data_IF_031540566588
#
_entry.id   IF_031540566588
#
_cell.length_a   1.000
_cell.length_b   1.000
_cell.length_c   1.000
_cell.angle_alpha   90.00
_cell.angle_beta   90.00
_cell.angle_gamma   90.00
#
_symmetry.space_group_name_H-M   'P 1'
#
loop_
_entity.id
_entity.type
_entity.pdbx_description
1 polymer ?
#
# COMPACT_ATOMS: atom_id res chain seq x y z
N UNK A 1 13.29 25.74 -24.05
CA UNK A 1 13.27 26.04 -22.12
C UNK A 1 12.47 25.17 -22.29
N UNK A 2 12.83 24.47 -20.84
CA UNK A 2 12.47 22.99 -20.64
C UNK A 2 11.14 23.02 -20.42
N UNK A 3 10.54 22.39 -20.50
CA UNK A 3 9.09 22.13 -20.20
C UNK A 3 8.56 20.78 -19.84
N UNK A 4 9.82 20.53 -17.99
CA UNK A 4 9.17 19.88 -17.22
C UNK A 4 8.16 20.03 -17.08
N UNK A 5 6.97 18.80 -16.32
CA UNK A 5 6.41 19.34 -15.40
C UNK A 5 6.79 19.52 -14.33
N UNK A 6 6.12 20.23 -13.19
CA UNK A 6 6.44 20.54 -11.86
C UNK A 6 7.06 19.00 -11.00
N UNK A 7 7.86 19.10 -10.53
CA UNK A 7 8.31 18.27 -9.74
C UNK A 7 7.45 17.14 -9.16
N UNK A 8 6.61 16.10 -9.27
CA UNK A 8 5.86 15.46 -8.25
C UNK A 8 6.39 15.65 -6.98
N UNK A 9 5.44 15.34 -6.24
CA UNK A 9 5.60 15.55 -4.77
C UNK A 9 6.54 14.19 -4.31
N UNK A 10 6.84 14.44 -3.49
CA UNK A 10 7.70 13.28 -2.46
C UNK A 10 6.90 12.05 -3.15
N UNK A 11 5.42 12.21 -2.05
CA UNK A 11 4.53 11.34 -2.21
C UNK A 11 4.25 10.51 -3.30
N UNK A 12 4.01 11.34 -4.54
CA UNK A 12 3.71 10.98 -5.78
C UNK A 12 4.76 10.01 -6.46
N UNK A 13 5.52 10.49 -6.42
CA UNK A 13 7.17 9.40 -6.70
C UNK A 13 7.29 8.35 -6.04
N UNK A 14 6.82 8.17 -4.76
CA UNK A 14 6.91 7.28 -4.32
C UNK A 14 5.65 5.96 -4.26
N UNK A 15 4.29 6.65 -4.73
CA UNK A 15 3.48 6.21 -5.25
C UNK A 15 4.12 4.95 -6.23
N UNK A 16 4.64 5.97 -7.13
CA UNK A 16 5.14 4.95 -8.05
C UNK A 16 6.10 3.91 -8.31
N UNK A 17 6.90 4.23 -7.59
CA UNK A 17 8.00 3.47 -7.15
C UNK A 17 7.42 1.90 -6.17
N UNK A 18 6.39 2.14 -5.36
CA UNK A 18 6.33 1.43 -4.85
C UNK A 18 5.05 0.24 -5.73
N UNK A 19 4.42 1.23 -6.75
CA UNK A 19 3.51 0.52 -8.06
C UNK A 19 4.27 -0.76 -8.57
N UNK A 20 5.51 -0.17 -8.85
CA UNK A 20 6.86 -1.41 -9.29
C UNK A 20 7.19 -2.33 -8.67
N UNK A 21 7.06 -2.35 -7.03
CA UNK A 21 7.81 -3.16 -6.25
C UNK A 21 6.40 -4.08 -6.29
N UNK A 22 4.98 -3.65 -6.05
CA UNK A 22 3.83 -4.35 -6.16
C UNK A 22 3.91 -5.63 -7.21
N UNK A 23 3.90 -4.99 -8.37
CA UNK A 23 3.91 -6.08 -9.49
C UNK A 23 4.78 -6.85 -9.53
N UNK A 24 6.15 -6.99 -9.00
CA UNK A 24 6.80 -7.80 -8.72
C UNK A 24 6.42 -8.98 -7.90
N UNK A 25 5.78 -8.45 -7.32
CA UNK A 25 5.19 -9.21 -5.48
C UNK A 25 3.99 -10.11 -6.57
N UNK A 26 2.96 -9.48 -7.44
CA UNK A 26 2.24 -10.39 -7.83
C UNK A 26 2.72 -11.47 -9.13
N UNK A 27 3.62 -11.09 -9.48
CA UNK A 27 3.63 -12.63 -10.41
C UNK A 27 4.52 -13.79 -9.63
N UNK A 28 4.49 -13.51 -8.38
CA UNK A 28 5.10 -14.65 -7.72
C UNK A 28 3.82 -15.35 -6.73
N UNK A 29 2.18 -14.84 -7.20
CA UNK A 29 1.46 -15.48 -6.29
C UNK A 29 1.32 -16.82 -6.72
N UNK A 30 2.02 -17.81 -7.24
CA UNK A 30 1.65 -18.95 -7.53
C UNK A 30 1.35 -19.57 -6.28
N UNK A 31 1.27 -19.92 -5.06
CA UNK A 31 1.65 -20.59 -4.29
C UNK A 31 0.37 -20.33 -2.88
N UNK A 32 -0.98 -21.00 -3.27
CA UNK A 32 -1.92 -20.45 -2.61
C UNK A 32 -1.49 -20.10 -1.15
N UNK A 33 -0.75 -20.87 -0.10
CA UNK A 33 -0.57 -20.79 1.32
C UNK A 33 0.64 -19.52 1.70
N UNK A 34 1.48 -18.82 0.69
CA UNK A 34 2.09 -17.89 0.61
C UNK A 34 1.00 -16.97 0.30
N UNK A 35 -0.16 -16.65 -0.39
CA UNK A 35 -1.17 -15.91 -0.72
C UNK A 35 -1.53 -15.89 0.77
N UNK A 36 -2.07 -16.71 1.42
CA UNK A 36 -2.75 -16.45 2.68
C UNK A 36 -2.02 -15.63 3.88
N UNK A 37 -0.78 -16.19 3.73
CA UNK A 37 0.39 -15.42 4.68
C UNK A 37 0.44 -14.41 4.28
N UNK A 38 0.87 -13.50 3.53
CA UNK A 38 0.90 -12.35 2.38
C UNK A 38 -0.47 -11.59 3.04
N UNK A 39 -1.33 -11.76 2.84
CA UNK A 39 -2.64 -11.36 2.99
C UNK A 39 -2.85 -11.11 4.79
N UNK A 40 -2.64 -11.70 5.36
CA UNK A 40 -2.20 -12.08 7.01
C UNK A 40 -1.20 -11.02 7.25
N UNK A 41 0.23 -10.75 7.28
CA UNK A 41 0.60 -10.05 7.25
C UNK A 41 0.37 -8.50 6.45
N UNK A 42 -0.32 -8.24 5.53
CA UNK A 42 -0.92 -6.78 4.98
C UNK A 42 -2.03 -6.49 6.18
N UNK A 43 -2.68 -7.64 6.45
CA UNK A 43 -4.00 -6.91 7.81
C UNK A 43 -3.03 -6.68 9.28
N UNK A 44 -2.55 -7.38 8.99
CA UNK A 44 -1.38 -7.13 10.16
C UNK A 44 -0.67 -5.00 10.40
N UNK A 45 -0.01 -5.17 8.89
CA UNK A 45 0.47 -3.67 8.87
C UNK A 45 -0.30 -2.65 8.80
N UNK A 46 -1.91 -3.09 8.56
CA UNK A 46 -2.79 -2.02 9.13
C UNK A 46 -3.53 -1.88 10.19
N UNK A 47 -2.96 -3.29 10.99
CA UNK A 47 -3.63 -3.13 12.41
C UNK A 47 -5.04 -3.93 12.52
N UNK A 48 -5.20 -4.97 11.29
CA UNK A 48 -6.93 -5.57 11.39
C UNK A 48 -6.81 -6.58 11.84
N UNK A 49 -7.97 -6.93 11.97
CA UNK A 49 -8.09 -8.64 12.33
C UNK A 49 -8.46 -9.40 11.11
N UNK A 50 -8.15 -10.70 11.15
CA UNK A 50 -7.93 -11.91 9.54
C UNK A 50 -9.38 -11.81 9.10
N UNK A 51 -10.13 -11.16 9.71
CA UNK A 51 -11.83 -10.72 9.22
C UNK A 51 -11.89 -9.59 8.48
N UNK A 52 -11.46 -8.73 8.86
CA UNK A 52 -11.39 -7.72 8.38
C UNK A 52 -12.47 -7.32 6.80
N UNK A 53 -13.11 -6.14 6.66
CA UNK A 53 -13.82 -6.10 5.87
C UNK A 53 -13.36 -5.13 4.58
N UNK A 54 -13.62 -5.08 3.39
CA UNK A 54 -13.52 -3.96 2.51
C UNK A 54 -13.15 -2.85 3.10
N UNK A 55 -14.55 -2.50 3.62
CA UNK A 55 -14.71 -1.21 4.42
C UNK A 55 -13.80 -1.12 5.11
N UNK A 56 -13.56 -1.84 6.28
CA UNK A 56 -12.55 -1.37 7.19
C UNK A 56 -11.18 -1.31 6.72
N UNK A 57 -10.54 -2.02 5.96
CA UNK A 57 -9.77 -1.69 5.45
C UNK A 57 -9.26 -0.73 4.56
N UNK A 58 -10.38 -0.16 3.91
CA UNK A 58 -10.32 1.44 3.49
C UNK A 58 -9.85 2.75 4.42
N UNK A 59 -11.41 2.54 5.14
CA UNK A 59 -11.30 3.45 6.47
C UNK A 59 -9.78 3.59 7.28
N UNK A 60 -9.26 2.35 7.13
CA UNK A 60 -8.01 2.06 8.19
C UNK A 60 -7.03 2.54 7.00
N UNK A 61 -6.98 2.43 5.95
CA UNK A 61 -5.87 3.11 5.14
C UNK A 61 -5.93 4.38 5.13
N UNK A 62 -6.93 4.87 4.81
CA UNK A 62 -7.22 6.45 5.62
C UNK A 62 -6.82 7.23 6.37
N UNK A 63 -6.99 6.78 7.58
CA UNK A 63 -6.59 6.49 8.90
C UNK A 63 -5.26 7.16 9.05
N UNK A 64 -4.53 5.92 8.43
CA UNK A 64 -3.26 6.08 8.69
C UNK A 64 -2.15 6.57 7.24
N UNK A 65 -2.65 6.96 5.91
CA UNK A 65 -2.22 7.55 5.48
C UNK A 65 -2.00 8.83 6.11
N UNK A 66 -3.10 9.55 6.47
CA UNK A 66 -2.89 10.89 7.01
C UNK A 66 -2.26 11.06 7.91
N UNK A 67 -1.82 10.03 8.55
CA UNK A 67 -1.20 9.84 10.16
C UNK A 67 0.66 10.05 9.34
N UNK A 68 0.33 9.19 9.06
CA UNK A 68 2.52 8.64 8.64
C UNK A 68 2.50 9.43 6.70
N UNK A 69 1.71 10.63 6.47
CA UNK A 69 1.60 11.42 5.10
C UNK A 69 3.35 11.83 5.03
N UNK A 70 3.95 11.49 3.82
CA UNK A 70 5.49 12.65 3.97
C UNK A 70 5.20 14.14 4.37
N UNK A 71 3.99 14.70 3.68
CA UNK A 71 3.99 15.69 3.81
C UNK A 71 4.14 16.34 5.33
N UNK A 72 3.70 15.33 5.90
CA UNK A 72 3.36 15.69 7.34
C UNK A 72 4.57 15.86 8.52
N UNK A 73 5.56 15.01 7.39
CA UNK A 73 6.74 14.52 8.89
C UNK A 73 6.68 13.03 9.20
N UNK A 74 5.90 12.39 8.78
CA UNK A 74 5.57 10.97 8.89
C UNK A 74 6.73 9.97 8.44
N UNK A 75 6.54 9.18 8.83
CA UNK A 75 7.73 7.84 8.72
C UNK A 75 7.58 7.70 7.49
N UNK A 76 8.48 7.50 6.31
CA UNK A 76 8.49 7.03 5.00
C UNK A 76 8.34 5.63 4.94
N UNK A 77 9.26 4.56 5.72
CA UNK A 77 9.11 3.46 5.88
C UNK A 77 7.88 2.88 5.70
N UNK A 78 6.57 3.49 7.25
CA UNK A 78 5.89 2.79 7.45
C UNK A 78 4.70 3.59 6.55
N UNK A 79 5.02 4.57 5.67
CA UNK A 79 3.81 4.97 4.98
C UNK A 79 3.88 3.87 3.92
N UNK A 80 5.38 3.28 3.01
CA UNK A 80 5.50 2.44 2.30
C UNK A 80 4.74 1.32 2.67
N UNK A 81 4.58 0.54 3.31
CA UNK A 81 4.50 -0.57 4.35
C UNK A 81 2.71 -0.28 4.09
N UNK A 82 2.33 0.67 4.50
CA UNK A 82 0.67 0.53 4.86
C UNK A 82 0.24 0.30 3.26
N UNK A 83 0.75 1.30 2.40
CA UNK A 83 0.55 1.27 1.43
C UNK A 83 0.53 0.28 0.46
N UNK A 84 1.46 -0.59 0.66
CA UNK A 84 2.30 -1.54 -0.30
C UNK A 84 0.67 -3.02 0.79
N UNK A 85 0.35 -2.68 1.98
CA UNK A 85 -0.45 -3.72 2.74
C UNK A 85 -2.08 -3.38 1.71
N UNK A 86 -2.26 -2.28 1.54
CA UNK A 86 -3.75 -1.57 1.05
C UNK A 86 -3.78 -1.77 -0.33
N UNK A 87 -2.59 -1.92 -1.32
CA UNK A 87 -2.93 -2.01 -2.63
C UNK A 87 -2.73 -3.79 -2.72
N UNK A 88 -2.13 -4.40 -1.92
CA UNK A 88 -2.26 -5.89 -2.11
C UNK A 88 -3.49 -6.39 -0.85
N UNK A 89 -4.48 -5.60 -0.13
CA UNK A 89 -5.50 -6.23 0.11
C UNK A 89 -6.56 -5.97 -0.65
N UNK A 90 -6.66 -4.70 -1.88
CA UNK A 90 -7.68 -4.40 -2.30
C UNK A 90 -7.48 -5.11 -3.74
N UNK A 91 -6.37 -5.26 -4.39
CA UNK A 91 -6.47 -5.45 -5.55
C UNK A 91 -7.14 -7.33 -5.72
N UNK A 92 -7.55 -7.98 -4.61
CA UNK A 92 -8.36 -8.72 -4.91
C UNK A 92 -10.12 -8.56 -5.21
N UNK A 93 -10.01 -7.66 -4.01
CA UNK A 93 -11.12 -7.14 -4.35
C UNK A 93 -11.99 -6.30 -5.54
N UNK A 94 -10.89 -6.05 -6.29
CA UNK A 94 -11.20 -4.74 -7.97
C UNK A 94 -11.66 -6.07 -8.67
N UNK A 95 -11.59 -7.35 -8.38
CA UNK A 95 -12.11 -8.27 -10.25
C UNK A 95 -13.54 -8.21 -10.28
#
# INVERSE_FOLDING_TARGET
MNSQPPPKSFASLFWDVLRLGMKALWENRANPARALLERQQALKVLGLPPNATPQQIKRRYRTLAKQYHPDRGGNQQQMQRIIAAYEYLTKDQTR
#
